data_IF_254653616348
#
_entry.id   IF_254653616348
#
_cell.length_a   1.000
_cell.length_b   1.000
_cell.length_c   1.000
_cell.angle_alpha   90.00
_cell.angle_beta   90.00
_cell.angle_gamma   90.00
#
_symmetry.space_group_name_H-M   'P 1'
#
loop_
_entity.id
_entity.type
_entity.pdbx_description
1 polymer ?
#
# COMPACT_ATOMS: atom_id res chain seq x y z
N UNK A 1 -35.73 -33.49 3.21
CA UNK A 1 -35.50 -33.02 1.67
C UNK A 1 -34.56 -31.91 2.28
N UNK A 2 -33.03 -31.78 2.21
CA UNK A 2 -32.50 -30.81 2.36
C UNK A 2 -32.48 -29.61 1.12
N UNK A 3 -33.05 -28.45 1.20
CA UNK A 3 -33.40 -27.45 0.60
C UNK A 3 -32.08 -26.49 0.12
N UNK A 4 -31.12 -26.88 -0.98
CA UNK A 4 -29.76 -26.25 -1.12
C UNK A 4 -30.24 -24.92 -1.41
N UNK A 5 -30.09 -23.63 -1.48
CA UNK A 5 -29.67 -22.02 -2.10
C UNK A 5 -28.99 -22.35 -2.79
N UNK A 6 -28.82 -21.65 -4.25
CA UNK A 6 -27.73 -21.02 -4.53
C UNK A 6 -27.32 -19.82 -4.69
N UNK A 7 -26.20 -19.53 -4.45
CA UNK A 7 -25.95 -18.20 -3.74
C UNK A 7 -24.86 -18.10 -5.04
N UNK A 8 -25.19 -17.05 -6.31
CA UNK A 8 -24.56 -16.91 -7.38
C UNK A 8 -23.81 -15.61 -6.67
N UNK A 9 -22.36 -15.75 -7.35
CA UNK A 9 -21.40 -15.24 -7.43
C UNK A 9 -22.06 -13.78 -8.29
N UNK A 10 -22.68 -12.62 -7.61
CA UNK A 10 -22.84 -11.66 -7.93
C UNK A 10 -21.82 -10.30 -7.48
N UNK A 11 -22.15 -9.59 -8.43
CA UNK A 11 -21.29 -8.29 -7.85
C UNK A 11 -21.46 -7.82 -6.69
N UNK A 12 -22.76 -7.70 -6.05
CA UNK A 12 -23.15 -7.40 -4.91
C UNK A 12 -22.69 -8.47 -3.58
N UNK A 13 -22.65 -9.86 -4.08
CA UNK A 13 -22.23 -10.55 -2.76
C UNK A 13 -21.45 -10.07 -2.98
N UNK A 14 -19.75 -10.06 -3.97
CA UNK A 14 -18.30 -9.45 -3.66
C UNK A 14 -18.22 -8.17 -2.81
N UNK A 15 -18.97 -7.24 -3.44
CA UNK A 15 -18.96 -6.43 -2.03
C UNK A 15 -19.60 -6.42 -0.86
N UNK A 16 -20.53 -7.29 -0.86
CA UNK A 16 -21.01 -7.85 0.70
C UNK A 16 -19.60 -8.30 1.24
N UNK A 17 -19.17 -9.10 0.49
CA UNK A 17 -17.72 -9.47 1.47
C UNK A 17 -16.72 -8.47 1.77
N UNK A 18 -16.62 -7.47 1.05
CA UNK A 18 -15.73 -6.56 1.69
C UNK A 18 -15.51 -6.14 2.21
N UNK A 19 -14.26 -5.56 3.43
CA UNK A 19 -14.47 -5.04 4.38
C UNK A 19 -14.97 -3.67 4.82
N UNK A 20 -15.24 -3.13 5.77
CA UNK A 20 -16.58 -1.99 6.22
C UNK A 20 -15.07 -0.66 6.99
N UNK A 21 -15.82 0.52 7.00
CA UNK A 21 -14.94 1.15 8.27
C UNK A 21 -15.42 1.01 9.36
N UNK A 22 -14.77 1.24 10.79
CA UNK A 22 -15.10 0.62 12.07
C UNK A 22 -16.92 1.11 12.24
N UNK A 23 -16.90 2.02 11.82
CA UNK A 23 -18.44 2.56 11.91
C UNK A 23 -19.15 1.75 10.81
N UNK A 24 -19.13 1.39 9.85
CA UNK A 24 -19.72 1.05 8.65
C UNK A 24 -20.57 1.79 7.92
N UNK A 25 -20.46 3.02 8.23
CA UNK A 25 -21.25 4.27 7.68
C UNK A 25 -20.22 5.25 7.53
N UNK A 26 -20.75 6.03 5.79
CA UNK A 26 -19.76 7.50 5.98
C UNK A 26 -20.75 8.28 5.19
N UNK A 27 -20.79 9.98 5.80
CA UNK A 27 -21.55 10.30 5.32
C UNK A 27 -21.63 10.76 4.07
N UNK A 28 -22.84 10.63 3.01
CA UNK A 28 -22.51 11.01 1.68
C UNK A 28 -22.39 12.85 1.66
N UNK A 29 -21.72 12.88 1.16
CA UNK A 29 -21.88 14.87 0.40
C UNK A 29 -22.32 14.81 -1.11
N UNK A 30 -23.08 15.39 -1.96
CA UNK A 30 -23.12 15.82 -3.14
C UNK A 30 -22.19 16.04 -3.92
N UNK A 31 -21.46 16.28 -3.55
CA UNK A 31 -20.45 17.25 -4.47
C UNK A 31 -18.86 16.79 -4.05
N UNK A 32 -18.42 16.18 -3.10
CA UNK A 32 -17.56 15.48 -2.67
C UNK A 32 -17.84 13.72 -2.63
N UNK A 33 -18.86 13.13 -2.40
CA UNK A 33 -18.75 11.88 -2.32
C UNK A 33 -18.43 11.52 -0.85
N UNK A 34 -18.19 10.26 -0.88
CA UNK A 34 -17.88 10.10 0.58
C UNK A 34 -16.55 9.96 1.02
N UNK A 35 -16.11 9.87 2.35
CA UNK A 35 -14.85 9.71 2.83
C UNK A 35 -14.98 8.27 3.65
N UNK A 36 -13.73 7.70 3.12
CA UNK A 36 -13.29 6.03 3.90
C UNK A 36 -12.04 6.11 3.53
N UNK A 37 -11.84 5.38 4.95
CA UNK A 37 -10.11 5.52 5.11
C UNK A 37 -9.30 6.93 4.93
N UNK A 38 -9.94 8.01 5.00
CA UNK A 38 -9.17 9.06 4.74
C UNK A 38 -8.74 9.21 3.09
N UNK A 39 -9.32 8.81 2.22
CA UNK A 39 -9.86 8.91 1.00
C UNK A 39 -11.50 9.56 0.69
N UNK A 40 -11.47 10.18 -0.49
CA UNK A 40 -12.61 10.60 -0.84
C UNK A 40 -13.26 9.98 -2.22
N UNK A 41 -13.97 9.28 -2.02
CA UNK A 41 -14.38 8.28 -3.27
C UNK A 41 -15.67 9.12 -3.93
N UNK A 42 -15.90 9.48 -5.08
CA UNK A 42 -17.11 9.76 -6.01
C UNK A 42 -17.66 9.10 -6.75
N UNK A 43 -19.05 8.91 -7.11
CA UNK A 43 -19.68 9.02 -8.30
C UNK A 43 -20.20 9.79 -8.58
N UNK A 44 -20.95 9.93 -10.16
CA UNK A 44 -21.34 10.94 -10.41
C UNK A 44 -23.32 11.24 -10.07
N UNK A 45 -23.51 9.40 -9.82
CA UNK A 45 -24.60 9.61 -9.28
C UNK A 45 -25.28 10.12 -7.56
N UNK A 46 -23.89 10.47 -7.24
CA UNK A 46 -24.32 10.88 -6.00
C UNK A 46 -24.78 11.93 -5.86
N UNK A 47 -24.25 13.03 -6.41
CA UNK A 47 -24.98 14.31 -6.73
C UNK A 47 -26.20 14.76 -7.04
N UNK A 48 -26.98 13.68 -7.55
CA UNK A 48 -28.23 13.79 -7.71
C UNK A 48 -29.19 12.68 -6.10
N UNK A 49 -28.47 12.38 -5.55
CA UNK A 49 -29.19 11.57 -4.49
C UNK A 49 -30.02 12.49 -3.45
N UNK A 50 -31.04 11.83 -3.53
CA UNK A 50 -31.77 12.22 -2.16
C UNK A 50 -31.30 11.93 -0.48
N UNK A 51 -30.42 11.39 -0.30
CA UNK A 51 -29.46 10.72 0.22
C UNK A 51 -28.19 11.61 0.92
N UNK A 52 -28.33 13.03 0.17
CA UNK A 52 -27.30 13.65 0.25
C UNK A 52 -27.33 14.22 1.51
N UNK A 53 -25.61 14.49 2.89
CA UNK A 53 -26.18 14.48 4.28
C UNK A 53 -26.36 13.02 4.77
N UNK A 54 -26.82 12.40 4.66
CA UNK A 54 -27.25 11.27 5.49
C UNK A 54 -25.74 10.12 5.60
N UNK A 55 -25.90 9.04 6.39
CA UNK A 55 -25.09 8.09 6.61
C UNK A 55 -25.55 7.43 5.51
N UNK A 56 -24.62 6.70 4.72
CA UNK A 56 -25.00 5.88 4.04
C UNK A 56 -23.98 4.42 4.61
N UNK A 57 -24.03 3.35 3.92
CA UNK A 57 -22.92 2.18 4.10
C UNK A 57 -21.83 2.16 3.11
N UNK A 58 -20.88 1.89 3.71
CA UNK A 58 -19.54 1.54 2.67
C UNK A 58 -19.13 0.81 3.04
N UNK A 59 -18.53 0.41 2.05
CA UNK A 59 -17.19 -0.86 1.97
C UNK A 59 -16.43 -0.31 1.02
N UNK A 60 -14.69 -0.90 1.33
CA UNK A 60 -13.80 -0.73 0.24
C UNK A 60 -13.10 -1.96 0.19
N UNK A 61 -12.32 -2.03 -1.29
CA UNK A 61 -11.53 -3.11 -1.66
C UNK A 61 -10.10 -3.18 -1.08
N UNK A 62 -9.87 -3.56 -0.43
CA UNK A 62 -8.45 -3.81 0.58
C UNK A 62 -7.10 -4.39 -0.24
N UNK A 63 -7.63 -4.85 -1.59
CA UNK A 63 -6.27 -4.73 -2.37
C UNK A 63 -6.28 -3.42 -3.48
N UNK A 64 -7.21 -2.85 -3.75
CA UNK A 64 -7.04 -1.75 -4.68
C UNK A 64 -7.73 -0.71 -3.29
N UNK A 65 -7.08 0.56 -2.99
CA UNK A 65 -7.48 1.44 -2.54
C UNK A 65 -8.02 2.33 -3.21
N UNK A 66 -8.23 2.67 -4.60
CA UNK A 66 -8.88 3.27 -5.74
C UNK A 66 -10.15 3.02 -5.66
N UNK A 67 -10.83 2.22 -5.19
CA UNK A 67 -12.23 1.50 -5.52
C UNK A 67 -12.98 1.66 -3.89
N UNK A 68 -13.58 2.11 -3.98
CA UNK A 68 -15.02 1.98 -2.70
C UNK A 68 -16.27 1.65 -2.89
N UNK A 69 -17.50 0.91 -2.43
CA UNK A 69 -18.64 0.77 -3.02
C UNK A 69 -19.22 1.64 -1.55
N UNK A 70 -20.43 2.30 -1.91
CA UNK A 70 -21.27 3.27 -1.34
C UNK A 70 -23.09 2.55 -1.77
N UNK A 71 -23.84 2.49 -0.25
CA UNK A 71 -25.15 2.17 -0.93
C UNK A 71 -26.36 3.68 -0.67
N UNK A 72 -26.58 3.76 -1.87
CA UNK A 72 -26.78 4.99 -2.20
C UNK A 72 -28.10 4.64 -3.17
N UNK A 73 -29.48 5.41 -2.66
CA UNK A 73 -30.44 5.46 -3.69
C UNK A 73 -30.90 3.59 -3.88
N UNK A 74 -30.49 2.73 -2.94
CA UNK A 74 -31.17 1.47 -2.93
C UNK A 74 -30.05 0.43 -3.47
N UNK A 75 -28.93 0.97 -4.16
CA UNK A 75 -28.45 0.17 -4.54
C UNK A 75 -27.07 0.27 -4.45
N UNK A 76 -25.47 -0.33 -4.63
CA UNK A 76 -24.00 0.07 -4.34
C UNK A 76 -23.67 0.58 -5.71
N UNK A 77 -22.85 1.79 -5.20
CA UNK A 77 -22.25 2.78 -6.51
C UNK A 77 -20.60 2.29 -6.20
N UNK A 78 -20.42 1.97 -7.07
CA UNK A 78 -18.86 1.39 -7.71
C UNK A 78 -18.56 3.09 -7.58
N UNK A 79 -17.52 3.49 -6.71
CA UNK A 79 -16.65 4.98 -6.40
C UNK A 79 -15.34 4.62 -6.75
N UNK A 80 -14.56 5.59 -7.08
CA UNK A 80 -13.55 6.12 -7.79
C UNK A 80 -13.08 7.06 -6.65
N UNK A 81 -11.73 6.94 -6.46
CA UNK A 81 -11.01 8.08 -5.85
C UNK A 81 -10.27 8.78 -6.93
N UNK A 82 -10.23 10.22 -6.61
CA UNK A 82 -10.38 11.37 -7.77
C UNK A 82 -8.76 12.00 -7.83
N UNK A 83 -8.20 12.17 -6.87
CA UNK A 83 -6.93 12.60 -6.02
C UNK A 83 -5.34 12.19 -6.71
N UNK A 84 -5.65 10.49 -6.09
CA UNK A 84 -4.07 10.28 -6.38
C UNK A 84 -4.20 8.31 -7.38
N UNK A 85 -4.10 8.41 -8.70
CA UNK A 85 -3.63 7.29 -9.30
C UNK A 85 -2.97 6.92 -8.96
N UNK A 86 -1.74 7.42 -8.20
CA UNK A 86 -1.03 6.87 -7.60
C UNK A 86 -1.46 5.73 -6.45
N UNK A 87 -2.56 5.46 -6.21
CA UNK A 87 -2.93 4.74 -5.68
C UNK A 87 -3.69 3.39 -5.65
N UNK A 88 -4.00 3.59 -7.06
CA UNK A 88 -4.58 2.24 -7.81
C UNK A 88 -3.97 1.12 -7.81
N UNK A 89 -4.63 -0.01 -7.27
CA UNK A 89 -3.70 -1.32 -6.89
C UNK A 89 -2.85 -1.30 -5.90
N UNK A 90 -3.24 -0.07 -5.15
CA UNK A 90 -1.95 -0.68 -3.96
C UNK A 90 -2.94 -1.01 -2.94
N UNK A 91 -2.56 -2.07 -2.28
CA UNK A 91 -3.25 -2.56 -0.68
C UNK A 91 -3.28 -1.88 0.46
N UNK A 92 -4.39 -2.11 1.13
CA UNK A 92 -4.58 -1.40 2.25
C UNK A 92 -3.32 -1.30 3.53
N UNK A 93 -2.70 -2.91 3.55
CA UNK A 93 -1.51 -2.67 4.06
C UNK A 93 -0.26 -2.11 3.70
N UNK A 94 -0.02 -1.95 2.38
CA UNK A 94 0.80 -1.21 1.47
C UNK A 94 0.54 0.22 2.00
N UNK A 95 -0.86 0.84 1.65
CA UNK A 95 -0.86 2.01 1.98
C UNK A 95 -0.67 2.39 3.41
N UNK A 96 -0.74 1.51 4.11
CA UNK A 96 -0.46 1.69 5.89
C UNK A 96 0.89 2.12 5.86
N UNK A 97 2.10 0.94 5.50
CA UNK A 97 3.17 1.15 4.97
C UNK A 97 3.95 2.70 4.64
N UNK A 98 3.22 3.09 3.38
CA UNK A 98 3.55 4.46 2.91
C UNK A 98 3.34 5.70 3.56
N UNK A 99 1.81 5.50 4.56
CA UNK A 99 1.55 6.60 5.45
C UNK A 99 2.07 6.88 6.99
N UNK A 100 2.94 5.34 7.37
CA UNK A 100 4.06 5.72 8.70
C UNK A 100 4.99 6.11 8.11
N UNK A 101 5.68 5.23 6.72
CA UNK A 101 7.08 6.18 6.41
C UNK A 101 7.11 7.49 6.16
N UNK A 102 5.59 7.80 5.35
CA UNK A 102 5.34 9.94 5.44
C UNK A 102 5.44 10.58 6.29
N UNK A 103 5.00 9.92 7.37
CA UNK A 103 4.66 10.31 8.85
C UNK A 103 5.96 10.39 9.63
N UNK A 104 6.41 9.25 9.75
CA UNK A 104 7.96 9.07 10.01
C UNK A 104 9.20 10.26 9.66
N UNK A 105 9.26 10.46 8.34
CA UNK A 105 9.53 11.33 7.11
C UNK A 105 9.04 13.06 7.82
N UNK A 106 8.38 12.98 7.98
CA UNK A 106 7.70 14.47 8.30
C UNK A 106 8.08 14.79 10.23
N UNK A 107 8.30 13.78 11.08
CA UNK A 107 8.61 14.06 12.21
C UNK A 107 10.42 14.32 12.19
N UNK A 108 11.09 13.51 11.77
CA UNK A 108 12.60 13.83 11.34
C UNK A 108 12.95 15.24 10.42
N UNK A 109 12.30 15.94 10.03
CA UNK A 109 12.16 17.10 9.58
C UNK A 109 11.34 18.42 10.74
N UNK A 110 10.83 17.75 11.94
CA UNK A 110 10.75 19.01 12.62
C UNK A 110 9.36 20.00 12.54
N UNK A 111 8.75 19.25 11.33
CA UNK A 111 7.50 20.05 10.77
C UNK A 111 6.87 19.86 11.76
N UNK A 112 5.88 20.92 12.09
CA UNK A 112 4.69 20.82 13.21
C UNK A 112 3.80 19.93 12.39
N UNK A 113 2.89 19.05 13.30
CA UNK A 113 2.05 17.89 12.14
C UNK A 113 1.20 18.60 11.14
N UNK A 114 1.47 18.67 9.96
CA UNK A 114 1.09 19.12 9.17
C UNK A 114 0.29 18.26 8.42
N UNK A 115 -1.25 18.87 8.52
CA UNK A 115 -2.32 17.80 7.69
C UNK A 115 -1.34 17.19 6.54
N UNK A 116 -2.19 16.23 6.06
CA UNK A 116 -1.70 15.53 4.54
C UNK A 116 -2.14 16.39 3.80
N UNK A 117 -1.11 17.08 3.06
CA UNK A 117 -1.19 17.43 1.92
C UNK A 117 -1.16 16.91 0.61
N UNK A 118 -2.09 16.63 0.11
CA UNK A 118 -2.27 15.63 -1.29
C UNK A 118 -1.03 16.18 -2.52
N UNK A 119 -0.41 17.09 -2.56
CA UNK A 119 0.52 17.39 -3.40
C UNK A 119 1.58 17.01 -2.52
N UNK A 120 1.95 17.19 -1.90
CA UNK A 120 3.69 16.35 -1.04
C UNK A 120 3.05 15.09 -0.71
N UNK A 121 2.04 14.70 -0.79
CA UNK A 121 2.06 12.75 -0.59
C UNK A 121 2.42 12.15 -2.03
N UNK A 122 1.75 13.32 -3.19
CA UNK A 122 1.46 12.85 -4.56
C UNK A 122 3.57 12.87 -5.19
N UNK A 123 4.18 13.91 -4.39
CA UNK A 123 5.95 13.90 -4.66
C UNK A 123 6.56 12.89 -3.81
N UNK A 124 6.15 12.80 -2.53
CA UNK A 124 6.97 11.55 -2.08
C UNK A 124 6.59 10.15 -2.68
N UNK A 125 5.09 10.10 -3.26
CA UNK A 125 4.85 8.75 -4.17
C UNK A 125 5.50 8.34 -5.09
N UNK A 126 6.16 9.59 -5.55
CA UNK A 126 6.94 9.75 -6.94
C UNK A 126 8.59 9.33 -6.77
N UNK A 127 8.91 10.03 -5.73
CA UNK A 127 10.42 9.71 -4.88
C UNK A 127 10.24 8.16 -4.55
N UNK A 128 9.16 7.17 -3.93
CA UNK A 128 9.34 6.36 -3.32
C UNK A 128 9.39 5.37 -4.90
N UNK A 129 8.85 5.70 -5.65
CA UNK A 129 8.43 4.76 -6.92
C UNK A 129 9.49 4.95 -7.79
N UNK A 130 10.69 5.98 -7.61
CA UNK A 130 11.97 5.68 -8.53
C UNK A 130 13.00 4.76 -7.20
N UNK A 131 12.97 4.70 -6.47
CA UNK A 131 13.88 4.16 -5.27
C UNK A 131 13.27 2.43 -5.27
N UNK A 132 11.96 2.45 -5.47
CA UNK A 132 11.45 0.73 -5.73
C UNK A 132 11.80 0.17 -7.04
N UNK A 133 12.20 1.03 -8.22
CA UNK A 133 12.61 0.65 -9.49
C UNK A 133 13.67 0.08 -9.48
N UNK A 134 14.84 1.41 -8.67
CA UNK A 134 16.32 0.72 -8.32
C UNK A 134 16.06 -0.46 -7.65
N UNK A 135 15.53 -0.94 -6.27
CA UNK A 135 15.55 -1.87 -5.86
C UNK A 135 15.20 -3.16 -6.29
N UNK A 136 13.72 -3.33 -7.34
CA UNK A 136 13.42 -4.08 -7.92
C UNK A 136 14.66 -4.36 -8.92
N UNK A 137 15.74 -3.29 -9.73
CA UNK A 137 16.48 -3.73 -10.61
C UNK A 137 17.97 -4.70 -9.90
N UNK A 138 18.06 -4.12 -9.09
CA UNK A 138 19.36 -4.78 -7.88
C UNK A 138 18.50 -5.96 -7.27
N UNK A 139 17.23 -5.97 -6.84
CA UNK A 139 17.13 -7.74 -7.01
C UNK A 139 17.02 -8.45 -8.07
N UNK A 140 16.85 -8.20 -9.35
CA UNK A 140 16.67 -9.31 -10.53
C UNK A 140 18.17 -9.35 -10.70
N UNK A 141 19.02 -8.23 -10.41
CA UNK A 141 21.15 -8.45 -10.71
C UNK A 141 21.08 -9.50 -10.04
N UNK A 142 20.64 -9.52 -8.62
CA UNK A 142 21.48 -10.92 -7.76
C UNK A 142 21.20 -12.08 -7.76
N UNK A 143 19.62 -12.05 -8.26
CA UNK A 143 19.00 -13.33 -8.65
C UNK A 143 19.45 -14.07 -10.06
N UNK A 144 19.96 -13.03 -10.91
CA UNK A 144 20.66 -13.26 -12.07
C UNK A 144 21.98 -13.85 -11.91
N UNK A 145 22.88 -13.46 -10.78
CA UNK A 145 24.23 -13.80 -10.44
C UNK A 145 24.74 -15.07 -10.88
N UNK A 146 24.19 -16.08 -10.33
CA UNK A 146 24.19 -17.46 -10.51
C UNK A 146 23.91 -18.05 -12.06
N UNK A 147 22.83 -17.06 -12.81
CA UNK A 147 22.85 -17.38 -14.31
C UNK A 147 24.15 -17.16 -14.95
N UNK A 148 24.58 -16.32 -14.63
CA UNK A 148 25.70 -15.18 -15.28
C UNK A 148 26.92 -15.88 -14.69
N UNK A 149 27.11 -16.79 -13.36
CA UNK A 149 28.21 -17.25 -13.12
C UNK A 149 28.29 -18.80 -14.00
N UNK A 150 26.64 -19.21 -14.29
CA UNK A 150 26.89 -20.44 -15.22
C UNK A 150 27.28 -20.28 -16.67
N UNK A 151 26.89 -19.18 -17.32
CA UNK A 151 27.31 -18.83 -18.63
C UNK A 151 28.35 -18.40 -18.51
N UNK A 152 29.31 -17.51 -18.18
CA UNK A 152 30.32 -16.69 -18.54
C UNK A 152 31.68 -17.31 -17.49
N UNK A 153 31.38 -18.12 -16.42
CA UNK A 153 32.12 -18.99 -15.21
C UNK A 153 32.46 -17.57 -14.54
N UNK A 154 32.83 -18.01 -13.44
CA UNK A 154 33.06 -17.07 -12.04
C UNK A 154 33.89 -15.88 -12.95
N UNK A 155 33.22 -14.97 -12.49
CA UNK A 155 34.16 -13.40 -12.40
C UNK A 155 35.58 -13.39 -11.83
N UNK A 156 36.63 -13.73 -12.05
CA UNK A 156 37.35 -13.66 -11.16
C UNK A 156 37.83 -12.24 -10.80
N UNK A 157 37.16 -11.67 -9.72
CA UNK A 157 37.63 -10.62 -9.46
C UNK A 157 38.68 -10.28 -8.27
N UNK A 158 40.09 -11.44 -8.64
CA UNK A 158 41.08 -11.34 -7.90
C UNK A 158 42.46 -10.66 -8.54
N UNK A 159 42.23 -10.30 -9.58
CA UNK A 159 42.89 -9.01 -10.08
C UNK A 159 42.82 -7.30 -10.10
N UNK A 160 42.19 -7.08 -8.74
CA UNK A 160 42.42 -6.19 -7.88
C UNK A 160 42.92 -5.92 -6.25
N UNK A 161 43.21 -7.30 -5.95
CA UNK A 161 44.20 -7.28 -4.82
C UNK A 161 45.46 -7.63 -4.75
N UNK A 162 46.19 -6.80 -5.64
CA UNK A 162 47.80 -7.59 -5.12
C UNK A 162 48.45 -6.10 -4.77
N UNK A 163 47.75 -5.65 -3.26
CA UNK A 163 49.12 -5.36 -2.57
C UNK A 163 48.29 -4.79 -0.88
N UNK A 164 47.66 -5.91 -0.63
CA UNK A 164 48.36 -5.61 1.17
C UNK A 164 48.69 -6.66 1.71
N UNK A 165 49.82 -6.97 2.18
CA UNK A 165 50.39 -8.42 2.84
C UNK A 165 49.46 -8.33 4.51
N UNK A 166 48.66 -9.64 4.77
CA UNK A 166 49.09 -9.83 6.16
C UNK A 166 48.54 -9.55 7.21
N UNK A 167 47.16 -10.21 7.12
CA UNK A 167 46.15 -10.12 8.77
C UNK A 167 45.62 -11.52 8.15
N UNK A 168 45.75 -12.85 9.25
CA UNK A 168 44.40 -13.55 9.61
C UNK A 168 44.16 -13.27 10.87
N UNK A 169 43.29 -12.84 10.73
CA UNK A 169 41.98 -12.75 11.80
C UNK A 169 40.81 -13.56 11.78
N UNK A 170 40.57 -14.52 12.27
CA UNK A 170 39.48 -15.42 12.37
C UNK A 170 38.91 -14.85 13.82
N UNK A 171 37.88 -13.54 13.18
CA UNK A 171 36.47 -13.66 14.30
C UNK A 171 35.20 -13.87 13.54
N UNK A 172 35.59 -15.45 14.12
CA UNK A 172 34.25 -16.13 14.74
C UNK A 172 32.96 -15.12 15.03
N UNK A 173 32.02 -15.02 14.35
CA UNK A 173 30.90 -13.88 14.74
C UNK A 173 29.90 -14.91 15.84
N UNK A 174 30.33 -13.67 16.76
CA UNK A 174 29.76 -14.26 18.68
C UNK A 174 27.86 -13.63 18.10
N UNK A 175 27.13 -14.94 17.93
CA UNK A 175 25.65 -14.40 17.44
C UNK A 175 25.18 -14.14 18.70
N UNK A 176 25.89 -14.08 20.11
CA UNK A 176 25.16 -13.95 21.63
C UNK A 176 25.50 -12.31 21.61
N UNK A 177 26.22 -11.62 21.17
CA UNK A 177 26.32 -10.16 20.87
C UNK A 177 24.85 -9.30 20.13
N UNK A 178 24.15 -9.97 19.32
CA UNK A 178 23.25 -9.52 18.31
C UNK A 178 22.13 -8.54 19.78
N UNK A 179 22.05 -7.51 19.72
CA UNK A 179 20.69 -6.73 20.52
C UNK A 179 19.63 -7.67 19.94
N UNK A 180 19.00 -8.56 20.43
CA UNK A 180 17.47 -9.19 21.10
C UNK A 180 16.74 -7.77 20.72
N UNK A 181 15.73 -7.79 19.39
CA UNK A 181 14.93 -6.77 19.12
C UNK A 181 13.39 -7.19 20.28
N UNK A 182 13.19 -6.09 20.69
CA UNK A 182 12.11 -6.24 22.57
C UNK A 182 10.51 -6.38 21.61
N UNK A 183 10.11 -7.81 21.58
CA UNK A 183 8.86 -8.02 21.29
C UNK A 183 7.79 -6.69 21.87
N UNK A 184 7.44 -5.85 20.59
CA UNK A 184 6.29 -5.24 21.48
C UNK A 184 5.14 -5.90 21.71
N UNK A 185 4.63 -5.99 23.40
CA UNK A 185 3.68 -5.78 23.75
C UNK A 185 2.39 -4.98 23.57
#
# INVERSE_FOLDING_TARGET
MRTHRLIPYSEEFLILTCPTTRTNYAKLDAACGVVVNGFRYYHPLMRFSKEAGKPVKVRYEPFDMSRAYAFVDGQWLTCAEDALLQVQGRSEREWGLILDEWREQQRVHQRKRVGIDSARLAAFLEDLLTEEALLSQQQRDLEGVAIREAIVGPTNRASLEASDSDLEMDDELDLTTLPTLEEYR
#
